data_IF_942920728590
#
_entry.id   IF_942920728590
#
_cell.length_a   1.000
_cell.length_b   1.000
_cell.length_c   1.000
_cell.angle_alpha   90.00
_cell.angle_beta   90.00
_cell.angle_gamma   90.00
#
_symmetry.space_group_name_H-M   'P 1'
#
loop_
_entity.id
_entity.type
_entity.pdbx_description
1 polymer ?
#
# COMPACT_ATOMS: atom_id res chain seq x y z
N UNK A 1 -7.47 -8.85 17.77
CA UNK A 1 -6.61 -9.16 17.00
C UNK A 1 -6.60 -8.39 15.29
N UNK A 2 -7.07 -7.40 14.99
CA UNK A 2 -7.62 -6.77 14.07
C UNK A 2 -6.27 -5.33 13.92
N UNK A 3 -5.78 -4.98 15.60
CA UNK A 3 -5.48 -3.43 15.26
C UNK A 3 -3.81 -4.39 14.89
N UNK A 4 -2.79 -5.32 15.11
CA UNK A 4 -1.90 -5.85 14.69
C UNK A 4 -1.48 -5.56 13.27
N UNK A 5 -2.18 -5.72 12.18
CA UNK A 5 -2.32 -5.58 10.91
C UNK A 5 -1.96 -3.47 10.80
N UNK A 6 -2.87 -3.07 11.03
CA UNK A 6 -2.55 -1.93 10.95
C UNK A 6 -1.59 -1.05 11.40
N UNK A 7 -1.22 -1.54 12.66
CA UNK A 7 0.18 -1.19 13.57
C UNK A 7 1.55 -1.50 12.63
N UNK A 8 1.05 -2.83 11.89
CA UNK A 8 2.28 -3.02 10.78
C UNK A 8 2.37 -2.26 9.66
N UNK A 9 1.37 -2.24 9.28
CA UNK A 9 1.24 -1.40 8.14
C UNK A 9 1.14 0.15 8.04
N UNK A 10 1.12 0.44 9.17
CA UNK A 10 1.45 1.83 9.80
C UNK A 10 3.62 1.79 10.12
N UNK A 11 4.02 0.86 10.84
CA UNK A 11 5.36 0.97 11.18
C UNK A 11 6.27 0.49 9.65
N UNK A 12 5.63 0.09 8.74
CA UNK A 12 5.71 0.10 7.64
C UNK A 12 5.17 1.32 6.66
N UNK A 13 4.46 1.92 6.76
CA UNK A 13 4.50 3.61 6.13
C UNK A 13 5.84 4.10 5.99
N UNK A 14 5.55 4.02 4.74
CA UNK A 14 7.28 5.55 4.47
C UNK A 14 7.24 6.76 5.56
N UNK A 15 6.71 6.96 6.11
CA UNK A 15 6.21 7.89 6.91
C UNK A 15 7.35 7.93 8.60
N UNK A 16 7.04 6.36 8.71
CA UNK A 16 7.98 6.13 9.89
C UNK A 16 9.27 5.18 9.60
N UNK A 17 9.31 4.94 8.39
CA UNK A 17 10.85 4.21 7.70
C UNK A 17 11.22 4.68 6.23
N UNK A 18 11.57 5.34 6.46
CA UNK A 18 12.34 5.79 4.98
C UNK A 18 13.12 4.73 4.31
N UNK A 19 11.98 4.39 2.50
CA UNK A 19 12.34 3.24 1.90
C UNK A 19 13.91 2.99 1.49
N UNK A 20 14.76 3.89 1.87
CA UNK A 20 16.62 3.98 1.74
C UNK A 20 17.38 3.43 2.91
N UNK A 21 16.49 3.01 3.54
CA UNK A 21 17.18 2.22 4.70
C UNK A 21 16.78 0.54 4.93
N UNK A 22 16.06 0.24 3.83
CA UNK A 22 15.44 -0.70 4.01
C UNK A 22 16.79 -1.84 3.17
N UNK A 23 16.63 -3.14 3.24
CA UNK A 23 17.31 -4.08 2.59
C UNK A 23 16.80 -4.59 1.55
N UNK A 24 17.29 -4.51 0.29
CA UNK A 24 16.71 -4.61 -1.10
C UNK A 24 15.94 -5.42 -1.26
N UNK A 25 15.70 -6.47 -0.34
CA UNK A 25 14.52 -7.83 -0.85
C UNK A 25 13.42 -7.33 -0.46
N UNK A 26 13.76 -6.21 0.78
CA UNK A 26 11.94 -5.73 1.31
C UNK A 26 11.70 -4.37 0.79
N UNK A 27 12.57 -3.75 -0.23
CA UNK A 27 12.21 -2.42 -0.77
C UNK A 27 11.13 -3.21 -2.72
N UNK A 28 11.07 -4.24 -2.84
CA UNK A 28 10.41 -4.85 -3.73
C UNK A 28 9.14 -5.43 -3.33
N UNK A 29 9.26 -5.33 -1.72
CA UNK A 29 7.57 -6.00 -1.00
C UNK A 29 7.09 -4.83 -0.51
N UNK A 30 7.38 -3.62 -0.53
CA UNK A 30 7.45 -3.06 -0.36
C UNK A 30 6.58 -1.93 -0.99
N UNK A 31 7.30 -1.65 -2.57
CA UNK A 31 6.81 -1.95 -3.90
C UNK A 31 5.62 -1.99 -3.80
N UNK A 32 5.20 -3.24 -3.93
CA UNK A 32 4.37 -3.88 -3.97
C UNK A 32 3.18 -3.21 -3.21
N UNK A 33 3.17 -3.54 -1.62
CA UNK A 33 2.31 -2.79 -0.56
C UNK A 33 1.33 -1.46 -1.32
N UNK A 34 0.04 -1.49 -0.74
CA UNK A 34 -0.52 0.15 -0.64
C UNK A 34 0.15 1.31 0.02
N UNK A 35 0.40 0.57 0.85
CA UNK A 35 1.00 2.10 1.99
C UNK A 35 1.96 3.21 1.30
N UNK A 36 3.43 2.43 0.23
CA UNK A 36 4.30 3.14 -0.38
C UNK A 36 3.82 3.95 -1.39
N UNK A 37 3.09 3.49 -2.26
CA UNK A 37 2.54 4.08 -3.60
C UNK A 37 1.44 5.25 -3.13
N UNK A 38 0.38 4.97 -2.15
CA UNK A 38 -0.37 5.93 -1.90
C UNK A 38 0.08 7.51 -1.10
N UNK A 39 1.28 6.98 -0.15
CA UNK A 39 2.12 7.84 0.27
C UNK A 39 2.96 8.94 -0.59
N UNK A 40 3.37 7.99 -1.83
CA UNK A 40 4.18 8.53 -3.22
C UNK A 40 3.19 9.47 -4.23
N UNK A 41 1.95 9.25 -4.13
CA UNK A 41 1.20 9.91 -4.49
C UNK A 41 0.80 10.88 -3.89
N UNK A 42 0.43 10.93 -2.79
CA UNK A 42 -0.23 11.78 -1.95
C UNK A 42 1.34 12.68 -1.97
N UNK A 43 1.97 12.31 -1.84
CA UNK A 43 3.36 13.76 -1.88
C UNK A 43 3.56 14.57 -3.08
N UNK A 44 3.36 13.20 -4.10
CA UNK A 44 3.52 13.85 -5.75
C UNK A 44 1.74 15.03 -5.68
N UNK A 45 0.74 14.71 -5.48
CA UNK A 45 -0.31 15.63 -5.20
C UNK A 45 -0.40 16.83 -4.36
N UNK A 46 0.06 17.12 -3.56
CA UNK A 46 -0.49 17.71 -2.58
C UNK A 46 0.88 18.52 -2.12
N UNK A 47 2.44 17.96 -2.22
CA UNK A 47 3.41 18.76 -2.07
C UNK A 47 3.96 19.50 -3.21
N UNK A 48 3.24 19.01 -4.68
CA UNK A 48 4.55 18.58 -5.74
C UNK A 48 5.39 18.41 -6.25
N UNK A 49 5.79 17.44 -5.28
CA UNK A 49 7.18 16.48 -4.98
C UNK A 49 7.47 15.76 -5.56
N UNK A 50 7.83 15.02 -7.05
CA UNK A 50 7.66 14.29 -7.91
C UNK A 50 6.82 14.05 -8.53
N UNK A 51 6.84 13.57 -9.62
CA UNK A 51 5.90 13.03 -10.87
C UNK A 51 5.06 11.79 -9.90
N UNK A 52 3.90 12.22 -10.27
CA UNK A 52 2.54 10.76 -10.39
C UNK A 52 2.93 9.69 -10.93
N UNK A 53 3.70 8.90 -10.68
CA UNK A 53 3.58 6.97 -11.14
C UNK A 53 2.65 6.70 -11.76
N UNK A 54 2.32 6.47 -12.29
CA UNK A 54 1.30 5.67 -13.00
C UNK A 54 1.40 3.84 -12.71
N UNK A 55 2.27 3.33 -11.88
CA UNK A 55 2.88 2.27 -11.56
C UNK A 55 2.11 1.97 -10.39
N UNK A 56 2.11 3.49 -9.14
CA UNK A 56 1.60 3.28 -8.27
C UNK A 56 0.35 3.48 -8.04
N UNK A 57 -0.86 4.14 -9.05
CA UNK A 57 -1.89 3.74 -9.40
C UNK A 57 -2.65 2.46 -9.59
N UNK A 58 -1.66 1.82 -11.12
CA UNK A 58 -1.96 0.27 -11.26
C UNK A 58 -2.22 -0.25 -9.75
N UNK A 59 -0.64 -0.55 -8.88
CA UNK A 59 -0.55 -1.35 -7.96
C UNK A 59 -2.08 -1.08 -6.95
N UNK A 60 -2.33 0.57 -6.75
CA UNK A 60 -3.59 0.77 -5.55
C UNK A 60 -4.97 0.21 -6.16
N UNK A 61 -5.29 0.30 -7.88
CA UNK A 61 -6.52 -0.17 -8.20
C UNK A 61 -6.60 -1.61 -8.29
N UNK A 62 -5.10 -2.55 -8.04
CA UNK A 62 -5.36 -3.60 -8.14
C UNK A 62 -5.66 -4.00 -6.78
N UNK A 63 -4.84 -3.27 -5.80
CA UNK A 63 -5.01 -3.71 -4.15
C UNK A 63 -7.04 -3.73 -4.12
N UNK A 64 -7.67 -2.55 -4.36
CA UNK A 64 -9.28 -2.09 -4.76
C UNK A 64 -9.64 -3.96 -5.15
N UNK A 65 -9.26 -3.71 -6.26
CA UNK A 65 -10.27 -5.00 -6.78
C UNK A 65 -10.36 -6.60 -5.89
N UNK A 66 -8.77 -6.60 -5.42
CA UNK A 66 -8.48 -7.71 -4.69
C UNK A 66 -8.82 -7.83 -3.80
N UNK A 67 -9.28 -7.11 -2.98
CA UNK A 67 -9.89 -6.68 -1.63
C UNK A 67 -11.30 -6.52 -2.07
N UNK A 68 -11.80 -6.21 -2.76
CA UNK A 68 -13.22 -6.25 -3.11
C UNK A 68 -13.83 -7.38 -3.31
N UNK A 69 -12.87 -8.62 -4.25
CA UNK A 69 -13.01 -9.96 -4.58
C UNK A 69 -13.11 -11.01 -3.27
N UNK A 70 -12.12 -10.54 -2.44
CA UNK A 70 -12.00 -11.64 -1.31
C UNK A 70 -13.45 -11.32 0.07
N UNK A 71 -13.67 -10.11 -0.01
CA UNK A 71 -14.77 -9.55 0.93
C UNK A 71 -16.21 -10.54 0.18
N UNK A 72 -16.07 -9.88 -0.90
CA UNK A 72 -17.40 -10.66 -1.63
C UNK A 72 -17.16 -12.54 -1.61
N UNK A 73 -16.51 -12.79 -2.12
CA UNK A 73 -16.10 -14.19 -2.05
C UNK A 73 -16.72 -14.82 -0.18
N UNK A 74 -15.78 -14.23 0.46
CA UNK A 74 -16.07 -14.54 1.88
C UNK A 74 -17.60 -14.14 2.14
N UNK A 75 -18.55 -12.83 1.71
CA UNK A 75 -19.62 -13.12 1.96
C UNK A 75 -20.61 -13.82 1.84
N UNK A 76 -20.29 -14.62 0.44
CA UNK A 76 -21.59 -15.66 -0.38
C UNK A 76 -20.42 -16.90 0.20
N UNK A 77 -19.99 -17.26 1.19
CA UNK A 77 -19.64 -18.21 2.15
C UNK A 77 -20.06 -18.55 3.61
N UNK A 78 -20.66 -17.24 3.38
CA UNK A 78 -21.85 -16.95 4.82
C UNK A 78 -23.00 -17.13 4.61
N UNK A 79 -23.72 -16.89 3.54
CA UNK A 79 -24.98 -16.98 3.03
C UNK A 79 -25.38 -18.29 2.73
#
# INVERSE_FOLDING_TARGET
MSQLILMIGLMFSPIMYPAGRLPDWLDQLYFLLPFVPSANLLRASFYRHGTVSLVDIGVLIFWIFLTQLLILGTLQKEL
#
